data_IF_129899248159
#
_entry.id   IF_129899248159
#
_cell.length_a   1.000
_cell.length_b   1.000
_cell.length_c   1.000
_cell.angle_alpha   90.00
_cell.angle_beta   90.00
_cell.angle_gamma   90.00
#
_symmetry.space_group_name_H-M   'P 1'
#
loop_
_entity.id
_entity.type
_entity.pdbx_description
1 polymer ?
#
# COMPACT_ATOMS: atom_id res chain seq x y z
N UNK A 1 -16.23 60.72 74.99
CA UNK A 1 -14.99 60.13 73.99
C UNK A 1 -15.08 59.80 72.40
N UNK A 2 -16.65 59.55 71.84
CA UNK A 2 -17.28 58.56 71.37
C UNK A 2 -17.06 58.91 69.86
N UNK A 3 -17.12 59.79 69.16
CA UNK A 3 -16.66 60.41 67.97
C UNK A 3 -15.68 59.62 67.27
N UNK A 4 -14.39 59.91 67.95
CA UNK A 4 -13.09 59.64 67.84
C UNK A 4 -12.83 58.31 67.71
N UNK A 5 -13.26 57.74 68.59
CA UNK A 5 -13.47 56.00 68.83
C UNK A 5 -14.16 55.01 67.29
N UNK A 6 -15.52 55.52 66.90
CA UNK A 6 -16.29 55.75 65.83
C UNK A 6 -15.63 55.99 64.80
N UNK A 7 -14.37 56.88 64.74
CA UNK A 7 -13.81 57.40 63.04
C UNK A 7 -12.76 56.30 63.00
N UNK A 8 -11.78 55.99 63.82
CA UNK A 8 -10.82 55.38 63.88
C UNK A 8 -11.43 53.86 63.71
N UNK A 9 -12.29 53.07 64.13
CA UNK A 9 -12.65 51.96 64.11
C UNK A 9 -13.58 51.66 62.83
N UNK A 10 -14.19 52.76 62.25
CA UNK A 10 -14.64 53.30 60.83
C UNK A 10 -13.30 53.19 59.66
N UNK A 11 -12.64 53.78 60.00
CA UNK A 11 -11.15 53.78 58.81
C UNK A 11 -10.45 52.16 59.49
N UNK A 12 -10.50 51.69 60.39
CA UNK A 12 -10.01 50.38 60.59
C UNK A 12 -10.57 49.59 59.43
N UNK A 13 -12.09 49.33 59.83
CA UNK A 13 -12.87 48.69 59.17
C UNK A 13 -12.67 48.62 58.04
N UNK A 14 -12.77 50.02 56.90
CA UNK A 14 -12.46 49.99 56.05
C UNK A 14 -11.23 49.41 55.19
N UNK A 15 -10.10 49.90 55.94
CA UNK A 15 -8.88 49.62 55.51
C UNK A 15 -9.15 48.18 55.48
N UNK A 16 -9.40 47.64 56.85
CA UNK A 16 -9.37 45.73 56.61
C UNK A 16 -9.84 45.68 55.05
N UNK A 17 -11.08 45.81 55.20
CA UNK A 17 -11.79 45.15 53.94
C UNK A 17 -11.97 45.48 52.44
N UNK A 18 -11.19 46.94 52.66
CA UNK A 18 -10.65 46.88 51.30
C UNK A 18 -9.36 46.59 51.11
N UNK A 19 -8.11 45.85 51.96
CA UNK A 19 -6.97 45.14 51.75
C UNK A 19 -7.59 43.68 51.63
N UNK A 20 -8.12 43.25 52.31
CA UNK A 20 -8.85 41.46 51.96
C UNK A 20 -9.40 41.47 50.70
N UNK A 21 -10.30 42.57 50.09
CA UNK A 21 -10.76 42.42 49.64
C UNK A 21 -9.46 42.77 47.61
N UNK A 22 -8.87 43.75 48.13
CA UNK A 22 -7.33 43.60 46.89
C UNK A 22 -6.75 42.42 47.01
N UNK A 23 -6.38 41.58 48.02
CA UNK A 23 -5.72 40.42 48.36
C UNK A 23 -6.65 39.62 48.04
N UNK A 24 -7.99 39.29 47.99
CA UNK A 24 -8.66 37.85 47.73
C UNK A 24 -8.63 38.13 45.91
N UNK A 25 -9.17 39.76 45.35
CA UNK A 25 -9.18 39.98 44.03
C UNK A 25 -7.31 39.62 43.62
N UNK A 26 -6.69 39.98 43.86
CA UNK A 26 -5.27 39.80 43.25
C UNK A 26 -4.41 38.50 43.38
N UNK A 27 -5.15 37.63 44.07
CA UNK A 27 -4.78 36.40 43.88
C UNK A 27 -5.82 35.23 43.28
N UNK A 28 -7.27 35.48 43.38
CA UNK A 28 -8.41 35.09 42.70
C UNK A 28 -7.82 35.16 41.58
N UNK A 29 -7.37 36.31 40.72
CA UNK A 29 -7.45 36.31 39.29
C UNK A 29 -5.94 36.01 38.88
N UNK A 30 -4.85 36.01 39.76
CA UNK A 30 -3.45 35.22 39.78
C UNK A 30 -3.54 33.96 39.17
N UNK A 31 -5.00 33.55 40.40
CA UNK A 31 -4.52 31.58 40.33
C UNK A 31 -5.27 31.14 39.17
N UNK A 32 -6.63 32.06 38.62
CA UNK A 32 -7.23 32.31 37.18
C UNK A 32 -6.39 31.97 36.15
N UNK A 33 -5.53 33.55 36.11
CA UNK A 33 -4.70 33.51 34.92
C UNK A 33 -3.46 32.20 34.88
N UNK A 34 -2.93 32.01 35.95
CA UNK A 34 -2.15 30.91 35.84
C UNK A 34 -2.81 29.53 35.58
N UNK A 35 -3.88 29.18 35.90
CA UNK A 35 -4.12 27.89 35.84
C UNK A 35 -4.87 27.58 34.72
N UNK A 36 -5.54 29.02 34.00
CA UNK A 36 -6.05 28.80 32.50
C UNK A 36 -5.14 29.09 31.39
N UNK A 37 -3.48 29.56 31.61
CA UNK A 37 -2.18 29.91 30.64
C UNK A 37 -1.81 28.12 31.15
N UNK A 38 -1.76 27.39 32.31
CA UNK A 38 -1.31 25.86 32.37
C UNK A 38 -2.04 25.27 31.63
N UNK A 39 -3.33 25.20 31.63
CA UNK A 39 -4.05 24.51 30.79
C UNK A 39 -4.31 24.63 29.50
N UNK A 40 -4.20 25.83 29.10
CA UNK A 40 -3.98 26.24 27.55
C UNK A 40 -2.74 25.67 26.80
N UNK A 41 -1.53 25.95 27.02
CA UNK A 41 -0.12 25.10 27.36
C UNK A 41 -0.21 24.05 27.04
N UNK A 42 -0.97 23.30 28.23
CA UNK A 42 -0.38 21.66 28.24
C UNK A 42 -1.70 21.57 27.23
N UNK A 43 -2.86 21.89 26.97
CA UNK A 43 -3.36 21.30 25.86
C UNK A 43 -3.11 21.28 24.85
N UNK A 44 -2.46 22.89 24.20
CA UNK A 44 -1.78 22.81 23.19
C UNK A 44 -0.57 22.08 22.83
N UNK A 45 0.33 21.97 23.77
CA UNK A 45 1.61 20.63 23.53
C UNK A 45 1.09 19.51 23.13
N UNK A 46 0.01 19.05 23.81
CA UNK A 46 -0.75 17.53 24.34
C UNK A 46 -1.44 17.51 22.30
N UNK A 47 -2.13 18.35 22.03
CA UNK A 47 -2.20 18.04 20.58
C UNK A 47 -1.37 18.69 19.55
N UNK A 48 -0.74 18.98 19.81
CA UNK A 48 0.84 19.26 18.88
C UNK A 48 1.08 18.08 18.88
N UNK A 49 1.76 17.25 19.87
CA UNK A 49 2.40 16.28 19.91
C UNK A 49 1.33 15.21 19.39
N UNK A 50 0.53 15.03 20.02
CA UNK A 50 -0.23 13.65 19.49
C UNK A 50 -0.79 13.71 18.08
N UNK A 51 -0.71 14.86 17.33
CA UNK A 51 -1.02 15.31 15.62
C UNK A 51 0.26 15.22 14.70
N UNK A 52 1.37 15.22 15.82
CA UNK A 52 2.78 14.99 15.15
C UNK A 52 3.25 13.53 15.66
N UNK A 53 3.00 13.02 16.12
CA UNK A 53 3.35 11.58 16.43
C UNK A 53 2.51 10.96 15.38
N UNK A 54 0.89 11.07 15.46
CA UNK A 54 0.48 10.52 14.85
C UNK A 54 0.63 10.52 12.96
N UNK A 55 0.95 11.79 12.71
CA UNK A 55 1.69 11.88 10.99
C UNK A 55 2.54 11.10 11.04
N UNK A 56 3.44 11.58 11.86
CA UNK A 56 5.13 10.33 11.46
C UNK A 56 4.55 8.95 11.84
N UNK A 57 3.46 8.31 12.34
CA UNK A 57 3.30 6.99 12.74
C UNK A 57 2.32 6.45 10.84
N UNK A 58 1.75 7.73 10.50
CA UNK A 58 1.25 7.66 9.36
C UNK A 58 2.10 7.00 8.32
N UNK A 59 2.97 8.32 8.31
CA UNK A 59 4.30 8.55 7.36
C UNK A 59 4.87 7.27 7.05
N UNK A 60 5.26 6.41 8.70
CA UNK A 60 6.06 5.56 8.48
C UNK A 60 5.63 4.27 7.97
N UNK A 61 4.22 4.06 8.76
CA UNK A 61 3.10 2.70 7.98
C UNK A 61 2.64 2.52 6.69
N UNK A 62 2.85 4.23 5.87
CA UNK A 62 2.18 4.01 4.55
C UNK A 62 3.64 3.85 4.16
N UNK A 63 4.95 4.08 4.45
CA UNK A 63 6.04 3.38 3.65
C UNK A 63 6.56 2.30 3.45
N UNK A 64 6.76 1.63 5.09
CA UNK A 64 6.95 0.10 5.10
C UNK A 64 5.42 -0.73 4.61
N UNK A 65 4.69 -0.28 4.37
CA UNK A 65 2.90 -0.78 3.19
C UNK A 65 2.93 -0.23 2.31
N UNK A 66 3.86 0.14 1.56
CA UNK A 66 4.10 0.65 0.12
C UNK A 66 5.31 -0.52 -0.42
N UNK A 67 5.99 -0.81 0.51
CA UNK A 67 6.98 -1.42 0.12
C UNK A 67 6.44 -3.36 -0.28
N UNK A 68 5.64 -3.29 0.68
CA UNK A 68 5.01 -4.49 0.94
C UNK A 68 3.78 -4.76 -0.20
N UNK A 69 3.22 -3.82 -0.72
CA UNK A 69 2.38 -3.57 -2.07
C UNK A 69 3.28 -3.92 -2.73
N UNK A 70 4.10 -3.00 -3.23
CA UNK A 70 5.17 -3.30 -4.53
C UNK A 70 5.75 -4.52 -5.25
N UNK A 71 6.32 -4.78 -4.12
CA UNK A 71 7.25 -6.37 -4.14
C UNK A 71 6.31 -7.61 -4.19
N UNK A 72 4.94 -7.23 -4.02
CA UNK A 72 4.07 -8.71 -3.84
C UNK A 72 3.72 -8.91 -5.02
N UNK A 73 3.24 -10.44 -5.21
CA UNK A 73 2.73 -11.07 -6.72
C UNK A 73 1.62 -10.86 -6.42
N UNK A 74 0.53 -10.24 -7.05
CA UNK A 74 -1.00 -10.68 -6.90
C UNK A 74 -1.60 -11.65 -8.32
N UNK A 75 -2.68 -12.03 -7.50
CA UNK A 75 -3.59 -12.82 -8.53
C UNK A 75 -4.82 -12.38 -8.27
N UNK A 76 -5.36 -11.65 -9.00
CA UNK A 76 -7.13 -11.18 -9.58
C UNK A 76 -8.03 -12.71 -10.33
N UNK A 77 -9.27 -12.39 -10.39
CA UNK A 77 -10.04 -13.29 -11.06
C UNK A 77 -11.29 -12.58 -11.63
N UNK A 78 -11.78 -12.91 -12.38
CA UNK A 78 -13.60 -12.99 -12.64
C UNK A 78 -13.63 -13.79 -13.16
N UNK A 79 -15.61 -14.16 -13.28
CA UNK A 79 -15.90 -14.66 -13.64
C UNK A 79 -16.36 -14.40 -15.22
N UNK A 80 -16.81 -15.03 -16.37
CA UNK A 80 -16.90 -14.79 -17.59
C UNK A 80 -18.79 -13.83 -17.20
N UNK A 81 -18.70 -12.84 -18.25
CA UNK A 81 -19.43 -11.69 -17.44
C UNK A 81 -19.08 -10.76 -16.87
N UNK A 82 -18.70 -11.09 -15.88
CA UNK A 82 -17.76 -10.33 -15.07
C UNK A 82 -17.12 -9.32 -15.18
N UNK A 83 -16.30 -8.23 -14.94
CA UNK A 83 -15.42 -7.14 -14.72
C UNK A 83 -14.45 -7.14 -13.70
N UNK A 84 -13.01 -7.31 -14.53
CA UNK A 84 -11.61 -7.83 -13.78
C UNK A 84 -11.42 -6.58 -13.44
N UNK A 85 -10.85 -6.37 -12.29
CA UNK A 85 -10.12 -4.67 -12.11
C UNK A 85 -8.86 -4.92 -11.34
N UNK A 86 -7.87 -4.96 -11.99
CA UNK A 86 -6.29 -4.76 -11.59
C UNK A 86 -5.81 -3.26 -11.49
N UNK A 87 -5.47 -2.83 -10.02
CA UNK A 87 -4.56 -1.90 -9.50
C UNK A 87 -3.36 -1.85 -9.01
N UNK A 88 -2.43 -1.13 -9.55
CA UNK A 88 -1.23 -0.58 -8.68
C UNK A 88 -1.29 0.62 -8.03
N UNK A 89 -0.37 0.79 -6.75
CA UNK A 89 -0.14 1.71 -6.16
C UNK A 89 0.37 2.84 -7.20
N UNK A 90 0.32 4.32 -6.14
CA UNK A 90 0.85 5.44 -7.10
C UNK A 90 2.62 5.01 -7.16
N UNK A 91 2.79 5.98 -8.89
CA UNK A 91 4.36 5.60 -9.47
C UNK A 91 4.62 4.15 -9.01
N UNK A 92 3.28 3.17 -9.30
CA UNK A 92 3.93 2.10 -9.87
C UNK A 92 2.76 2.33 -11.16
N UNK A 93 3.59 0.97 -12.32
CA UNK A 93 2.56 0.07 -13.03
C UNK A 93 2.53 -1.13 -13.05
N UNK A 94 1.37 -1.90 -13.23
CA UNK A 94 1.01 -3.42 -13.95
C UNK A 94 2.04 -4.24 -14.73
N UNK A 95 2.47 -5.06 -14.46
CA UNK A 95 3.63 -5.81 -14.81
C UNK A 95 2.87 -7.48 -15.02
N UNK A 96 2.21 -7.52 -15.67
CA UNK A 96 1.52 -8.97 -15.97
C UNK A 96 2.68 -9.81 -16.41
N UNK A 97 2.04 -10.88 -15.74
CA UNK A 97 3.06 -12.20 -15.39
C UNK A 97 3.06 -13.91 -16.42
N UNK A 98 1.30 -13.77 -16.08
CA UNK A 98 0.94 -14.89 -16.94
C UNK A 98 -0.91 -14.43 -16.62
N UNK A 99 -1.66 -15.22 -17.64
CA UNK A 99 -2.63 -15.02 -17.27
C UNK A 99 -3.62 -16.35 -18.13
N UNK A 100 -4.41 -16.66 -17.63
CA UNK A 100 -5.49 -17.87 -18.08
C UNK A 100 -6.96 -17.42 -18.26
N UNK A 101 -7.95 -17.82 -19.08
CA UNK A 101 -8.97 -17.68 -19.41
C UNK A 101 -9.07 -19.12 -19.90
N UNK A 102 -9.98 -19.63 -19.13
CA UNK A 102 -10.77 -20.89 -19.57
C UNK A 102 -11.41 -21.76 -18.18
N UNK A 103 -11.84 -23.04 -18.11
CA UNK A 103 -12.09 -24.20 -16.76
C UNK A 103 -11.03 -24.81 -16.76
N UNK A 104 -9.83 -24.71 -15.55
CA UNK A 104 -9.11 -26.13 -15.04
C UNK A 104 -10.45 -27.14 -14.51
N UNK A 105 -10.29 -28.28 -14.38
CA UNK A 105 -11.33 -29.53 -14.22
C UNK A 105 -11.95 -29.14 -12.63
N UNK A 106 -13.08 -30.10 -12.77
CA UNK A 106 -14.01 -30.25 -11.45
C UNK A 106 -13.48 -29.83 -9.86
N UNK A 107 -12.33 -30.52 -9.84
CA UNK A 107 -11.60 -29.82 -8.84
C UNK A 107 -10.75 -28.54 -7.87
N UNK A 108 -11.58 -27.86 -8.73
CA UNK A 108 -11.46 -26.06 -8.56
C UNK A 108 -12.50 -25.63 -7.69
N UNK A 109 -12.42 -25.11 -6.23
CA UNK A 109 -14.48 -25.10 -5.88
C UNK A 109 -14.61 -24.22 -5.85
N UNK A 110 -15.81 -23.75 -6.59
CA UNK A 110 -16.82 -22.30 -6.38
C UNK A 110 -16.02 -21.30 -6.66
N UNK A 111 -14.91 -20.91 -7.89
CA UNK A 111 -14.86 -19.80 -8.33
C UNK A 111 -15.45 -19.34 -9.02
N UNK A 112 -16.20 -20.22 -10.08
CA UNK A 112 -17.25 -19.73 -11.20
C UNK A 112 -18.62 -20.66 -11.31
N UNK A 113 -19.33 -20.87 -10.58
CA UNK A 113 -20.44 -21.99 -10.99
C UNK A 113 -20.97 -21.92 -12.65
N UNK A 114 -20.63 -23.39 -12.36
CA UNK A 114 -21.34 -23.56 -13.59
C UNK A 114 -22.64 -23.62 -13.67
N UNK A 115 -23.44 -22.87 -14.61
CA UNK A 115 -25.23 -22.61 -14.54
C UNK A 115 -25.85 -24.22 -14.77
N UNK A 116 -25.94 -24.94 -13.81
CA UNK A 116 -26.42 -26.34 -14.30
C UNK A 116 -27.77 -26.48 -14.39
N UNK A 117 -27.96 -26.10 -15.88
CA UNK A 117 -29.54 -26.39 -16.33
C UNK A 117 -29.91 -27.97 -16.17
N UNK A 118 -29.92 -28.11 -15.02
CA UNK A 118 -30.66 -29.46 -14.40
C UNK A 118 -31.71 -29.90 -15.46
N UNK A 119 -31.52 -30.91 -16.10
CA UNK A 119 -32.64 -31.91 -17.59
C UNK A 119 -32.49 -31.38 -18.66
N UNK A 120 -31.49 -31.74 -18.98
CA UNK A 120 -30.67 -32.41 -20.25
C UNK A 120 -30.22 -33.57 -20.21
N UNK A 121 -30.98 -34.66 -20.47
CA UNK A 121 -29.97 -36.22 -20.38
C UNK A 121 -29.27 -35.94 -21.66
N UNK A 122 -27.71 -35.68 -21.88
CA UNK A 122 -27.54 -36.63 -22.59
C UNK A 122 -26.00 -37.16 -22.44
N UNK A 123 -26.21 -38.27 -22.54
CA UNK A 123 -25.07 -39.16 -22.50
C UNK A 123 -23.85 -39.33 -23.53
N UNK A 124 -23.03 -38.12 -23.26
CA UNK A 124 -21.52 -38.15 -23.69
C UNK A 124 -20.52 -38.16 -22.27
N UNK A 125 -19.67 -39.22 -22.30
CA UNK A 125 -18.45 -39.04 -21.26
C UNK A 125 -17.70 -37.47 -21.20
N UNK A 126 -17.70 -37.06 -20.14
CA UNK A 126 -16.77 -35.91 -19.97
C UNK A 126 -15.36 -36.71 -20.40
N UNK A 127 -15.43 -36.35 -21.61
CA UNK A 127 -13.96 -36.45 -21.81
C UNK A 127 -12.97 -35.51 -22.29
N UNK A 128 -12.15 -35.73 -21.84
CA UNK A 128 -10.83 -34.58 -22.42
C UNK A 128 -11.15 -33.21 -22.38
N UNK A 129 -11.55 -32.52 -21.07
CA UNK A 129 -11.27 -31.12 -20.57
C UNK A 129 -9.82 -30.63 -20.53
N UNK A 130 -8.83 -30.84 -21.31
CA UNK A 130 -7.37 -30.97 -21.38
C UNK A 130 -7.11 -29.57 -21.81
N UNK A 131 -7.85 -29.09 -22.85
CA UNK A 131 -7.81 -28.11 -23.81
C UNK A 131 -9.00 -26.67 -23.55
N UNK A 132 -9.90 -26.91 -22.38
CA UNK A 132 -10.88 -25.43 -22.25
C UNK A 132 -9.99 -24.47 -22.08
N UNK A 133 -9.21 -24.00 -22.36
CA UNK A 133 -8.06 -22.61 -22.14
C UNK A 133 -8.06 -21.95 -23.42
N UNK A 134 -7.78 -20.56 -23.39
CA UNK A 134 -7.78 -19.93 -24.63
C UNK A 134 -6.16 -19.38 -24.43
N UNK A 135 -5.06 -20.20 -25.12
CA UNK A 135 -3.58 -19.24 -25.03
C UNK A 135 -3.39 -17.79 -25.44
N UNK A 136 -4.34 -17.35 -26.06
CA UNK A 136 -4.24 -15.59 -26.14
C UNK A 136 -4.61 -14.69 -25.35
N UNK A 137 -4.99 -15.49 -23.74
CA UNK A 137 -4.99 -15.12 -22.48
C UNK A 137 -3.56 -14.31 -22.27
N UNK A 138 -2.89 -14.22 -22.03
CA UNK A 138 -1.94 -13.56 -21.54
C UNK A 138 -1.56 -12.42 -22.66
N UNK A 139 -1.44 -12.48 -24.46
CA UNK A 139 -1.30 -11.41 -24.68
C UNK A 139 -2.29 -10.38 -24.80
N UNK A 140 -3.63 -10.53 -24.76
CA UNK A 140 -4.52 -10.03 -24.83
C UNK A 140 -4.29 -9.14 -23.18
N UNK A 141 -4.08 -10.00 -22.18
CA UNK A 141 -3.73 -9.43 -21.11
C UNK A 141 -2.55 -7.91 -20.74
N UNK A 142 -1.61 -8.71 -21.72
CA UNK A 142 -0.70 -7.46 -21.74
C UNK A 142 -1.05 -5.95 -22.86
N UNK A 143 -1.80 -6.68 -24.21
CA UNK A 143 -1.95 -5.04 -24.83
C UNK A 143 -3.35 -4.30 -24.01
N UNK A 144 -4.47 -5.22 -22.61
CA UNK A 144 -5.30 -4.42 -22.25
C UNK A 144 -4.58 -3.45 -21.10
N UNK A 145 -3.82 -4.33 -20.40
CA UNK A 145 -3.14 -3.51 -19.19
C UNK A 145 -1.74 -3.17 -18.21
N UNK A 146 -0.78 -4.04 -19.73
CA UNK A 146 0.44 -3.97 -19.51
C UNK A 146 1.07 -1.90 -19.03
N UNK A 147 1.68 -1.64 -18.62
CA UNK A 147 2.00 -0.45 -18.32
C UNK A 147 1.09 0.48 -17.64
N UNK A 148 -0.16 0.19 -17.46
CA UNK A 148 -0.99 1.05 -16.88
C UNK A 148 -1.11 0.69 -15.40
N UNK A 149 -1.49 1.72 -14.92
CA UNK A 149 -1.74 1.61 -13.69
C UNK A 149 -2.97 1.18 -12.72
N UNK A 150 -4.06 1.07 -13.35
CA UNK A 150 -5.65 0.41 -13.14
C UNK A 150 -5.75 0.06 -14.73
N UNK A 151 -6.45 -0.99 -14.89
CA UNK A 151 -7.02 -2.14 -15.85
C UNK A 151 -8.48 -2.36 -15.25
N UNK A 152 -9.46 -2.22 -15.91
CA UNK A 152 -10.47 -3.00 -16.10
C UNK A 152 -11.09 -3.37 -17.09
N UNK A 153 -11.41 -4.51 -17.59
CA UNK A 153 -11.90 -5.56 -18.83
C UNK A 153 -12.51 -6.46 -18.26
N UNK A 154 -13.53 -6.27 -19.44
CA UNK A 154 -14.97 -7.23 -19.43
C UNK A 154 -14.73 -8.16 -19.99
N UNK A 155 -14.84 -9.80 -19.13
CA UNK A 155 -14.27 -11.10 -19.39
C UNK A 155 -15.61 -11.45 -20.20
N UNK A 156 -15.01 -12.14 -21.63
CA UNK A 156 -15.92 -12.62 -22.02
C UNK A 156 -15.17 -13.26 -23.05
N UNK A 157 -15.65 -14.30 -23.43
CA UNK A 157 -15.18 -15.67 -24.81
C UNK A 157 -14.33 -14.88 -25.93
N UNK A 158 -15.22 -13.49 -26.60
CA UNK A 158 -14.60 -12.69 -27.82
C UNK A 158 -13.93 -12.06 -27.51
N UNK A 159 -13.38 -11.18 -26.39
CA UNK A 159 -12.49 -10.59 -25.92
C UNK A 159 -11.13 -11.13 -25.93
N UNK A 160 -11.17 -12.75 -25.78
CA UNK A 160 -9.66 -13.55 -25.85
C UNK A 160 -9.86 -14.33 -27.43
N UNK A 161 -10.83 -14.85 -28.07
CA UNK A 161 -10.97 -14.86 -29.47
C UNK A 161 -11.84 -16.01 -29.92
N UNK A 162 -11.63 -17.43 -30.63
CA UNK A 162 -12.45 -18.61 -30.76
C UNK A 162 -12.44 -19.49 -29.70
N UNK A 163 -13.43 -19.38 -29.08
CA UNK A 163 -14.08 -20.00 -27.43
C UNK A 163 -13.77 -21.87 -28.27
N UNK A 164 -13.09 -22.46 -27.63
CA UNK A 164 -12.65 -23.99 -27.78
C UNK A 164 -14.05 -24.30 -26.73
N UNK A 165 -14.54 -24.14 -25.86
CA UNK A 165 -15.69 -24.22 -24.59
C UNK A 165 -16.59 -23.62 -24.73
N UNK A 166 -17.39 -23.20 -25.86
CA UNK A 166 -18.50 -22.47 -25.27
C UNK A 166 -19.54 -22.47 -24.25
N UNK A 167 -19.89 -24.12 -24.03
CA UNK A 167 -20.78 -24.81 -23.04
C UNK A 167 -20.46 -24.47 -21.47
N UNK A 168 -19.03 -24.49 -21.64
CA UNK A 168 -18.89 -24.22 -20.29
C UNK A 168 -18.93 -22.67 -19.47
N UNK A 169 -18.97 -23.00 -18.05
CA UNK A 169 -18.70 -21.50 -17.75
C UNK A 169 -17.21 -20.89 -17.87
N UNK A 170 -16.37 -19.98 -17.97
CA UNK A 170 -15.38 -19.70 -17.74
C UNK A 170 -14.88 -18.60 -16.78
N UNK A 171 -13.45 -18.61 -16.48
CA UNK A 171 -13.18 -17.80 -15.43
C UNK A 171 -11.44 -17.42 -15.89
N UNK A 172 -11.10 -16.04 -15.90
CA UNK A 172 -10.36 -15.53 -16.19
C UNK A 172 -9.67 -15.16 -14.94
N UNK A 173 -8.18 -15.41 -14.66
CA UNK A 173 -7.34 -14.85 -13.54
C UNK A 173 -5.80 -14.57 -14.09
N UNK A 174 -5.89 -13.84 -13.44
CA UNK A 174 -4.65 -12.64 -14.19
C UNK A 174 -3.45 -12.84 -13.02
N UNK A 175 -2.02 -12.76 -13.45
CA UNK A 175 -0.89 -13.05 -12.23
C UNK A 175 -0.23 -11.60 -12.63
N UNK A 176 0.18 -11.19 -11.78
CA UNK A 176 0.92 -9.61 -11.71
C UNK A 176 1.58 -8.82 -11.10
N UNK A 177 2.41 -8.31 -11.19
CA UNK A 177 2.93 -7.52 -10.28
C UNK A 177 3.13 -6.30 -10.46
N UNK A 178 3.40 -4.87 -9.54
CA UNK A 178 3.16 -3.46 -9.27
C UNK A 178 4.93 -2.90 -9.44
N UNK A 179 5.12 -2.88 -10.94
CA UNK A 179 6.73 -2.29 -10.95
C UNK A 179 6.93 -1.01 -11.12
N UNK A 180 8.20 -0.20 -10.17
CA UNK A 180 7.98 1.38 -9.71
C UNK A 180 8.81 1.78 -11.26
N UNK A 181 7.88 3.16 -11.54
CA UNK A 181 8.05 3.72 -12.68
C UNK A 181 9.62 4.54 -13.07
N UNK A 182 10.36 4.16 -11.34
CA UNK A 182 11.54 4.77 -11.45
C UNK A 182 12.16 3.97 -10.36
N UNK A 183 13.59 3.08 -10.96
CA UNK A 183 14.31 2.55 -10.48
C UNK A 183 15.25 2.24 -10.51
N UNK A 184 16.26 2.40 -10.10
CA UNK A 184 18.16 1.92 -10.38
C UNK A 184 18.58 0.88 -10.19
N UNK A 185 19.00 -0.07 -11.80
CA UNK A 185 19.57 -1.06 -11.66
C UNK A 185 20.99 -0.96 -11.53
N UNK A 186 21.79 -1.65 -10.85
CA UNK A 186 23.18 -2.02 -10.53
C UNK A 186 23.34 -3.52 -10.85
N UNK A 187 24.82 -3.33 -11.64
CA UNK A 187 25.50 -4.77 -11.75
C UNK A 187 26.92 -4.74 -10.84
N UNK A 188 26.86 -5.97 -10.30
CA UNK A 188 28.19 -5.77 -9.70
C UNK A 188 28.74 -7.71 -10.28
N UNK A 189 30.13 -7.27 -10.35
CA UNK A 189 30.61 -8.99 -10.98
C UNK A 189 31.37 -9.88 -9.50
N UNK A 190 31.93 -10.90 -10.01
CA UNK A 190 31.77 -11.60 -8.89
C UNK A 190 32.79 -11.28 -7.98
N UNK A 191 33.17 -11.53 -6.69
CA UNK A 191 34.88 -10.53 -5.63
C UNK A 191 34.87 -9.28 -5.85
N UNK A 192 33.51 -8.18 -6.35
CA UNK A 192 33.82 -6.91 -6.41
C UNK A 192 32.20 -6.67 -5.38
N UNK A 193 32.72 -5.63 -4.75
CA UNK A 193 31.87 -5.26 -3.75
C UNK A 193 30.86 -3.75 -4.20
N UNK A 194 29.14 -4.17 -3.99
CA UNK A 194 27.97 -3.50 -4.30
C UNK A 194 28.15 -2.09 -3.24
N UNK A 195 28.38 -0.94 -3.51
CA UNK A 195 27.97 0.14 -2.45
C UNK A 195 26.55 0.50 -2.99
N UNK A 196 25.37 0.40 -2.15
CA UNK A 196 23.87 0.84 -2.47
C UNK A 196 24.18 1.95 -1.62
N UNK A 197 23.15 3.35 -1.97
CA UNK A 197 23.24 4.21 -1.27
C UNK A 197 22.53 4.97 -1.52
N UNK A 198 21.28 6.46 -0.80
CA UNK A 198 20.06 6.62 -0.91
C UNK A 198 20.48 7.97 -0.04
N UNK A 199 19.63 8.95 -0.40
CA UNK A 199 19.31 10.46 0.21
C UNK A 199 19.30 10.19 1.71
N UNK A 200 19.97 11.46 2.12
CA UNK A 200 19.12 10.83 3.73
C UNK A 200 17.94 11.33 4.18
N UNK A 201 17.15 10.18 4.66
CA UNK A 201 15.44 10.76 4.95
C UNK A 201 15.19 9.66 3.85
N UNK A 202 15.79 8.92 2.55
CA UNK A 202 15.31 7.50 1.74
C UNK A 202 15.69 6.21 2.12
N UNK A 203 15.24 5.42 1.63
CA UNK A 203 15.05 4.15 2.02
C UNK A 203 15.30 3.53 0.94
N UNK A 204 16.47 2.09 1.06
CA UNK A 204 16.81 1.21 -0.32
C UNK A 204 15.81 -0.01 -0.16
N UNK A 205 14.65 -0.05 -1.40
CA UNK A 205 14.14 -1.25 -1.07
C UNK A 205 14.45 -2.39 -2.89
N UNK A 206 14.56 -3.14 -2.73
CA UNK A 206 15.27 -4.15 -3.30
C UNK A 206 14.21 -4.72 -4.54
N UNK A 207 14.23 -3.87 -5.46
CA UNK A 207 12.54 -4.71 -6.25
C UNK A 207 12.92 -6.18 -6.75
N UNK A 208 14.09 -6.22 -7.08
CA UNK A 208 14.93 -7.47 -8.07
C UNK A 208 16.30 -7.37 -7.57
N UNK A 209 16.22 -9.05 -7.34
CA UNK A 209 17.74 -8.95 -7.29
C UNK A 209 17.90 -10.34 -8.68
N UNK A 210 19.29 -10.81 -8.40
CA UNK A 210 19.46 -11.90 -9.67
C UNK A 210 20.89 -12.27 -9.33
N UNK A 211 21.90 -13.26 -9.03
CA UNK A 211 23.13 -13.96 -9.03
C UNK A 211 23.47 -14.76 -10.01
N UNK A 212 24.03 -15.05 -10.83
CA UNK A 212 24.34 -16.25 -11.49
C UNK A 212 24.51 -15.28 -13.06
N UNK A 213 24.52 -15.46 -14.57
CA UNK A 213 24.22 -15.44 -15.57
C UNK A 213 23.10 -15.56 -16.11
N UNK A 214 22.36 -14.37 -17.25
CA UNK A 214 21.22 -14.82 -18.10
C UNK A 214 21.57 -15.62 -18.98
N UNK A 215 20.49 -16.36 -19.29
CA UNK A 215 20.40 -17.49 -20.63
C UNK A 215 20.93 -17.19 -21.75
N UNK A 216 20.99 -15.64 -21.68
CA UNK A 216 20.80 -14.55 -23.45
C UNK A 216 21.96 -13.70 -22.94
N UNK A 217 22.86 -13.96 -22.50
CA UNK A 217 24.01 -13.23 -22.50
C UNK A 217 23.58 -12.03 -20.83
N UNK A 218 24.80 -10.98 -20.86
CA UNK A 218 24.77 -10.53 -19.45
C UNK A 218 24.61 -8.97 -19.93
N UNK A 219 24.40 -7.91 -18.61
CA UNK A 219 24.17 -6.61 -18.76
C UNK A 219 24.70 -5.44 -17.60
N UNK A 220 26.02 -6.07 -16.91
CA UNK A 220 26.86 -6.59 -17.42
C UNK A 220 27.93 -7.13 -16.79
N UNK A 221 29.32 -7.75 -16.31
CA UNK A 221 30.35 -7.62 -17.21
C UNK A 221 31.40 -9.49 -17.36
N UNK A 222 31.71 -9.78 -18.03
CA UNK A 222 32.85 -10.16 -18.08
C UNK A 222 33.84 -9.28 -18.83
N UNK A 223 35.28 -9.04 -17.88
CA UNK A 223 36.57 -8.00 -18.69
C UNK A 223 37.98 -8.96 -18.29
N UNK A 224 38.52 -9.09 -19.42
CA UNK A 224 39.79 -10.06 -19.85
C UNK A 224 40.90 -10.45 -19.53
N UNK A 225 40.90 -11.96 -19.34
CA UNK A 225 42.26 -12.44 -19.17
C UNK A 225 43.38 -11.70 -18.16
N UNK A 226 43.42 -12.27 -16.83
CA UNK A 226 43.95 -12.38 -16.02
C UNK A 226 45.07 -13.68 -16.20
N UNK A 227 46.10 -13.19 -17.24
CA UNK A 227 47.17 -14.66 -17.78
C UNK A 227 47.80 -15.57 -16.36
N UNK A 228 46.53 -16.62 -16.26
CA UNK A 228 47.90 -17.34 -15.39
C UNK A 228 49.48 -18.00 -16.19
N UNK A 229 49.99 -17.53 -15.24
CA UNK A 229 51.59 -18.05 -15.93
C UNK A 229 51.65 -19.24 -16.02
N UNK A 230 51.68 -19.82 -17.13
CA UNK A 230 51.96 -21.10 -17.42
C UNK A 230 53.26 -21.56 -16.94
N UNK A 231 53.25 -22.68 -16.05
CA UNK A 231 54.39 -23.50 -15.27
C UNK A 231 53.75 -24.74 -15.83
#
# INVERSE_FOLDING_TARGET
MDSFLCLALALALALALALSLALSLSLSLSLALSLSLALSLSLALALSLSLALSLALALSLSRHGYLSKVLRNYTEQACDGDFLSVRCPPRTTITVQSAFYGRKGPSHPQQCPSYQRHNLVGTHPVEDDTYCYMSTALQKMLDECQDRRICQVLVTSGLFGTDPCPSSSKYLIVWYKCQPNEYRSKVVCEEERMKLSCKRGMEIAVYSAMFGRTQQGTLECPTHHRRVPSV
#
